data_IF_481477045628
#
_entry.id   IF_481477045628
#
_cell.length_a   1.000
_cell.length_b   1.000
_cell.length_c   1.000
_cell.angle_alpha   90.00
_cell.angle_beta   90.00
_cell.angle_gamma   90.00
#
_symmetry.space_group_name_H-M   'P 1'
#
loop_
_entity.id
_entity.type
_entity.pdbx_description
1 polymer ?
#
# COMPACT_ATOMS: atom_id res chain seq x y z
N UNK A 1 -7.01 -17.86 -4.86
CA UNK A 1 -6.43 -17.44 -5.19
C UNK A 1 -7.11 -15.38 -4.86
N UNK A 2 -6.88 -14.71 -4.26
CA UNK A 2 -7.14 -13.16 -4.04
C UNK A 2 -7.31 -12.96 -5.15
N UNK A 3 -8.72 -12.21 -5.59
CA UNK A 3 -8.46 -11.07 -6.60
C UNK A 3 -7.82 -10.00 -6.73
N UNK A 4 -7.59 -9.48 -5.75
CA UNK A 4 -6.89 -7.86 -5.84
C UNK A 4 -5.50 -8.55 -4.24
N UNK A 5 -4.63 -8.07 -4.27
CA UNK A 5 -3.45 -7.84 -3.46
C UNK A 5 -3.08 -6.61 -2.33
N UNK A 6 -2.61 -6.80 -1.36
CA UNK A 6 -2.08 -5.76 -0.41
C UNK A 6 -1.28 -4.57 -1.11
N UNK A 7 -1.90 -3.39 -0.88
CA UNK A 7 -1.02 -2.33 -1.42
C UNK A 7 -1.60 -2.15 -3.07
N UNK A 8 -2.45 -2.99 -3.65
CA UNK A 8 -3.24 -2.70 -5.14
C UNK A 8 -3.91 -1.39 -4.78
N UNK A 9 -3.86 -0.92 -6.00
CA UNK A 9 -4.78 0.76 -6.06
C UNK A 9 -5.72 0.33 -6.91
N UNK A 10 -6.85 1.01 -5.92
CA UNK A 10 -8.45 0.51 -6.63
C UNK A 10 -9.29 1.54 -6.86
N UNK A 11 -10.24 1.42 -7.31
CA UNK A 11 -11.37 2.95 -7.46
C UNK A 11 -12.75 1.78 -7.28
N UNK A 12 -13.33 2.22 -6.18
CA UNK A 12 -14.97 2.67 -5.98
C UNK A 12 -15.77 1.85 -7.31
N UNK A 13 -16.89 1.40 -7.98
CA UNK A 13 -17.67 1.14 -8.18
C UNK A 13 -19.32 1.64 -8.01
N UNK A 14 -19.34 1.77 -6.80
CA UNK A 14 -20.47 2.10 -5.92
C UNK A 14 -19.83 2.68 -4.73
N UNK A 15 -21.34 4.05 -4.48
CA UNK A 15 -20.81 4.51 -3.40
C UNK A 15 -20.59 4.02 -1.83
N UNK A 16 -20.11 4.04 -1.08
CA UNK A 16 -19.58 3.26 0.00
C UNK A 16 -20.00 4.22 1.27
N UNK A 17 -20.65 4.15 2.25
CA UNK A 17 -20.77 4.56 3.50
C UNK A 17 -19.74 4.90 4.21
N UNK A 18 -19.61 6.26 5.20
CA UNK A 18 -18.30 6.09 5.89
C UNK A 18 -18.32 5.61 7.04
N UNK A 19 -17.79 5.62 7.96
CA UNK A 19 -18.24 5.45 9.55
C UNK A 19 -17.98 6.74 10.27
N UNK A 20 -17.24 7.52 9.72
CA UNK A 20 -16.65 8.64 10.26
C UNK A 20 -17.91 9.65 9.58
N UNK A 21 -19.16 8.72 8.99
CA UNK A 21 -20.21 9.57 8.44
C UNK A 21 -19.52 10.41 7.09
N UNK A 22 -20.77 10.30 6.07
CA UNK A 22 -21.00 11.02 4.64
C UNK A 22 -20.71 9.47 3.99
N UNK A 23 -20.23 10.00 2.38
CA UNK A 23 -19.88 8.67 1.41
C UNK A 23 -18.99 9.23 0.61
N UNK A 24 -18.03 7.73 0.41
CA UNK A 24 -17.11 8.22 -0.31
C UNK A 24 -17.60 7.78 -2.21
N UNK A 25 -17.67 8.84 -2.84
CA UNK A 25 -18.32 8.46 -4.27
C UNK A 25 -17.95 7.20 -5.04
N UNK A 26 -18.73 6.87 -6.22
CA UNK A 26 -18.10 6.26 -7.37
C UNK A 26 -17.01 6.57 -7.87
N UNK A 27 -16.05 6.04 -8.02
CA UNK A 27 -14.44 6.51 -8.82
C UNK A 27 -13.58 6.88 -8.08
N UNK A 28 -14.39 7.34 -6.31
CA UNK A 28 -13.18 7.26 -5.42
C UNK A 28 -11.83 6.29 -5.65
N UNK A 29 -10.70 6.75 -4.73
CA UNK A 29 -9.19 6.20 -5.18
C UNK A 29 -9.43 5.70 -3.59
N UNK A 30 -8.28 4.58 -3.42
CA UNK A 30 -8.33 3.63 -2.30
C UNK A 30 -6.87 2.70 -2.76
N UNK A 31 -5.77 2.67 -1.35
CA UNK A 31 -5.70 1.44 -1.43
C UNK A 31 -5.67 -0.01 -0.55
N UNK A 32 -5.81 -0.73 -1.30
CA UNK A 32 -6.27 -2.27 -0.29
C UNK A 32 -4.89 -2.27 1.19
N UNK A 33 -5.46 -2.17 2.20
CA UNK A 33 -4.17 -2.33 3.56
C UNK A 33 -4.94 -3.55 4.20
N UNK A 34 -5.57 -4.28 4.21
CA UNK A 34 -6.03 -6.06 4.61
C UNK A 34 -6.83 -6.78 3.23
N UNK A 35 -5.80 -7.88 3.66
CA UNK A 35 -6.97 -9.16 2.59
C UNK A 35 -7.40 -10.08 3.46
N UNK A 36 -9.12 -9.75 3.80
CA UNK A 36 -9.90 -11.25 4.47
C UNK A 36 -10.04 -12.18 3.90
N UNK A 37 -9.67 -13.51 4.49
CA UNK A 37 -10.52 -15.02 3.99
C UNK A 37 -9.99 -14.63 2.79
N UNK A 38 -8.69 -15.09 2.11
CA UNK A 38 -8.33 -15.06 0.55
C UNK A 38 -8.94 -14.32 0.11
N UNK A 39 -9.26 -13.27 0.10
CA UNK A 39 -10.62 -12.27 -0.93
C UNK A 39 -11.57 -12.16 -0.77
N UNK A 40 -12.27 -12.55 0.17
CA UNK A 40 -13.75 -12.88 0.27
C UNK A 40 -14.14 -10.99 0.55
N UNK A 41 -13.19 -10.53 1.18
CA UNK A 41 -13.10 -8.84 1.68
C UNK A 41 -12.06 -8.12 2.03
N UNK A 42 -12.18 -6.93 1.85
CA UNK A 42 -10.80 -5.85 1.38
C UNK A 42 -10.79 -5.11 2.44
N UNK A 43 -10.11 -4.51 3.74
CA UNK A 43 -10.18 -3.35 4.07
C UNK A 43 -9.14 -2.42 3.03
N UNK A 44 -10.21 -1.22 2.79
CA UNK A 44 -9.51 -0.27 2.00
C UNK A 44 -9.20 1.16 2.65
N UNK A 45 -8.06 1.87 2.52
CA UNK A 45 -8.17 3.10 2.99
C UNK A 45 -8.59 4.06 1.37
N UNK A 46 -9.88 5.01 1.59
CA UNK A 46 -9.94 5.52 0.59
C UNK A 46 -9.60 6.95 0.57
N UNK A 47 -9.36 7.46 -0.21
CA UNK A 47 -8.67 8.80 -0.36
C UNK A 47 -9.88 9.65 -1.12
N UNK A 48 -9.33 11.43 -0.48
CA UNK A 48 -10.55 12.24 -0.83
C UNK A 48 -9.86 13.06 -2.22
N UNK A 49 -9.60 14.28 -1.87
CA UNK A 49 -8.75 15.52 -2.72
C UNK A 49 -7.58 15.46 -2.28
N UNK A 50 -6.92 16.31 -2.52
CA UNK A 50 -5.37 17.09 -2.93
C UNK A 50 -5.63 18.00 -1.34
N UNK A 51 -5.03 17.85 -0.60
CA UNK A 51 -4.93 19.20 1.09
C UNK A 51 -3.70 19.58 1.19
N UNK A 52 -3.72 20.92 2.10
CA UNK A 52 -2.36 20.79 3.08
C UNK A 52 -3.12 21.66 4.36
N UNK A 53 -1.73 21.50 5.06
CA UNK A 53 -2.26 21.89 6.27
C UNK A 53 -2.62 23.19 6.23
N UNK A 54 -3.25 24.50 6.92
CA UNK A 54 -3.18 25.52 7.48
C UNK A 54 -2.54 25.91 8.51
N UNK A 55 -1.95 26.75 8.89
CA UNK A 55 -1.39 27.83 10.25
C UNK A 55 -2.14 27.05 11.45
N UNK A 56 -3.52 26.57 11.22
CA UNK A 56 -4.31 26.22 12.48
C UNK A 56 -4.45 24.35 12.39
N UNK A 57 -3.20 23.83 11.79
CA UNK A 57 -3.33 22.61 10.97
C UNK A 57 -4.40 22.27 10.83
N UNK A 58 -5.81 22.55 10.05
CA UNK A 58 -6.93 22.39 9.67
C UNK A 58 -6.46 22.01 8.18
N UNK A 59 -7.24 21.14 7.50
CA UNK A 59 -6.71 20.60 5.99
C UNK A 59 -7.67 21.55 4.97
N UNK A 60 -7.10 22.53 4.31
CA UNK A 60 -7.94 23.25 2.83
C UNK A 60 -7.12 22.27 1.60
N UNK A 61 -8.89 22.36 0.89
CA UNK A 61 -8.18 21.82 -0.48
C UNK A 61 -7.15 22.42 -1.41
N UNK A 62 -6.39 21.84 -1.84
CA UNK A 62 -5.25 22.64 -2.67
C UNK A 62 -4.84 21.29 -4.34
N UNK A 63 -4.25 21.84 -4.70
CA UNK A 63 -3.61 21.36 -6.21
C UNK A 63 -2.69 20.11 -5.89
N UNK A 64 -2.28 18.92 -6.52
CA UNK A 64 -1.73 18.30 -6.81
C UNK A 64 0.25 18.88 -6.96
N UNK A 65 0.29 20.09 -7.56
CA UNK A 65 1.27 20.40 -7.63
C UNK A 65 1.99 21.46 -6.09
N UNK A 66 1.34 21.65 -5.63
CA UNK A 66 1.75 22.07 -4.46
C UNK A 66 2.32 21.22 -3.77
N UNK A 67 4.11 21.63 -3.20
CA UNK A 67 5.12 21.38 -2.96
C UNK A 67 4.55 20.82 -1.45
N UNK A 68 3.55 21.19 -0.22
CA UNK A 68 2.85 20.91 0.52
C UNK A 68 2.04 20.12 0.71
N UNK A 69 1.09 19.89 -0.04
CA UNK A 69 0.16 18.77 -0.56
C UNK A 69 0.40 17.41 -0.08
N UNK A 70 -1.00 16.67 0.03
CA UNK A 70 -0.92 15.34 0.10
C UNK A 70 -2.51 15.41 0.08
N UNK A 71 -2.61 14.04 -0.45
CA UNK A 71 -3.60 13.40 -0.53
C UNK A 71 -4.59 12.76 1.09
N UNK A 72 -5.55 13.69 1.20
CA UNK A 72 -6.45 13.37 2.23
C UNK A 72 -6.48 11.73 2.48
N UNK A 73 -6.74 11.27 3.72
CA UNK A 73 -7.58 9.59 3.76
C UNK A 73 -9.08 10.17 4.40
N UNK A 74 -10.16 10.11 3.92
CA UNK A 74 -11.65 9.91 3.90
C UNK A 74 -12.19 8.91 4.77
N UNK A 75 -11.57 7.70 4.90
CA UNK A 75 -12.43 6.73 5.79
C UNK A 75 -11.06 5.21 5.42
N UNK A 76 -11.24 4.35 6.45
CA UNK A 76 -11.14 3.22 5.64
C UNK A 76 -11.77 2.42 6.33
N UNK A 77 -12.55 1.61 5.16
CA UNK A 77 -13.39 0.46 4.82
C UNK A 77 -13.52 -0.24 4.48
N UNK A 78 -14.53 -1.74 4.82
CA UNK A 78 -14.21 -3.28 4.46
C UNK A 78 -14.73 -3.17 3.29
N UNK A 79 -14.50 -3.11 2.41
CA UNK A 79 -15.71 -3.82 0.64
C UNK A 79 -14.87 -4.91 -0.13
N UNK A 80 -16.25 -5.37 -0.55
CA UNK A 80 -16.12 -6.85 -1.46
C UNK A 80 -15.58 -6.51 -2.80
N UNK A 81 -15.39 -7.82 -3.36
CA UNK A 81 -14.57 -7.36 -4.53
C UNK A 81 -15.62 -7.26 -6.03
N UNK A 82 -17.01 -6.73 -5.96
CA UNK A 82 -17.96 -6.71 -6.38
C UNK A 82 -17.53 -5.01 -7.14
N UNK A 83 -17.25 -4.46 -5.15
CA UNK A 83 -17.48 -2.98 -5.56
C UNK A 83 -16.53 -2.17 -5.83
N UNK A 84 -15.35 -2.71 -6.24
CA UNK A 84 -13.83 -2.26 -7.09
C UNK A 84 -13.52 -2.81 -8.05
N UNK A 85 -12.38 -2.10 -8.32
CA UNK A 85 -12.19 -2.51 -10.03
C UNK A 85 -9.76 -2.45 -9.38
N UNK A 86 -9.36 -2.68 -10.10
CA UNK A 86 -7.70 -2.80 -10.17
C UNK A 86 -7.95 -1.12 -10.70
N UNK A 87 -7.10 -0.58 -10.12
CA UNK A 87 -6.22 0.47 -10.97
C UNK A 87 -4.81 0.34 -11.43
N UNK A 88 -3.96 0.04 -10.04
CA UNK A 88 -2.70 -0.32 -10.67
C UNK A 88 -2.05 -1.53 -9.72
N UNK A 89 -1.49 -2.76 -9.91
CA UNK A 89 -1.23 -3.03 -8.87
C UNK A 89 0.22 -2.73 -7.60
N UNK A 90 0.11 -3.44 -6.49
CA UNK A 90 1.33 -2.87 -5.87
C UNK A 90 2.55 -2.80 -6.19
N UNK A 91 3.07 -3.09 -7.37
CA UNK A 91 4.24 -3.54 -7.54
C UNK A 91 4.17 -2.61 -8.02
N UNK A 92 3.39 -1.58 -9.06
CA UNK A 92 3.93 -0.48 -9.47
C UNK A 92 3.34 0.97 -8.85
N UNK A 93 3.02 1.04 -7.44
CA UNK A 93 2.75 1.69 -6.76
C UNK A 93 3.45 1.93 -5.31
N UNK A 94 3.52 0.86 -5.08
CA UNK A 94 4.94 0.70 -3.72
C UNK A 94 5.93 0.20 -4.17
N UNK A 95 7.36 0.67 -3.48
CA UNK A 95 8.69 0.71 -3.44
C UNK A 95 8.86 -0.71 -2.85
N UNK A 96 10.26 -0.96 -3.37
CA UNK A 96 10.83 -2.61 -3.51
C UNK A 96 9.86 -3.39 -1.59
N UNK A 97 10.40 -2.87 -0.71
CA UNK A 97 9.96 -3.07 0.81
C UNK A 97 8.57 -3.20 0.70
N UNK A 98 7.64 -2.72 0.18
CA UNK A 98 6.40 -2.89 0.29
C UNK A 98 5.41 -3.94 -0.30
N UNK A 99 6.79 -4.46 -1.81
CA UNK A 99 6.27 -5.98 -2.55
C UNK A 99 7.33 -6.75 -1.88
N UNK A 100 8.47 -6.76 -1.27
CA UNK A 100 8.79 -8.03 -0.08
C UNK A 100 7.92 -8.34 0.62
N UNK A 101 7.29 -7.20 1.43
CA UNK A 101 6.48 -7.50 2.39
C UNK A 101 4.83 -8.42 1.94
N UNK A 102 4.24 -7.43 0.91
CA UNK A 102 3.08 -8.06 0.28
C UNK A 102 3.48 -9.92 0.21
N UNK A 103 4.77 -10.15 -0.68
CA UNK A 103 5.30 -12.03 -1.18
C UNK A 103 4.92 -12.59 0.04
N UNK A 104 6.05 -12.12 1.45
CA UNK A 104 6.51 -12.57 2.76
C UNK A 104 4.66 -13.34 3.33
N UNK A 105 3.72 -12.27 3.63
CA UNK A 105 2.71 -12.53 4.01
C UNK A 105 1.80 -13.82 3.16
N UNK A 106 2.13 -14.20 1.51
CA UNK A 106 1.45 -15.05 0.80
C UNK A 106 2.41 -16.22 1.31
N UNK A 107 3.72 -16.53 1.63
CA UNK A 107 4.28 -17.73 1.66
C UNK A 107 4.50 -18.51 2.85
N UNK A 108 3.93 -19.91 2.57
CA UNK A 108 4.23 -20.23 3.64
C UNK A 108 5.58 -20.67 4.14
N UNK A 109 5.52 -21.31 5.91
CA UNK A 109 6.69 -21.26 6.22
C UNK A 109 7.87 -21.86 6.55
N UNK A 110 7.77 -22.86 5.83
CA UNK A 110 9.15 -23.67 4.79
C UNK A 110 9.57 -22.29 3.72
N UNK A 111 9.00 -21.71 3.11
CA UNK A 111 9.30 -20.98 1.78
C UNK A 111 9.75 -19.81 2.77
N UNK A 112 9.69 -19.14 3.57
CA UNK A 112 9.80 -17.85 4.50
C UNK A 112 11.07 -18.67 5.18
N UNK A 113 11.05 -19.49 5.48
CA UNK A 113 13.02 -19.82 6.65
C UNK A 113 13.75 -19.97 4.38
N UNK A 114 13.34 -20.61 3.46
CA UNK A 114 14.60 -20.50 2.25
C UNK A 114 14.62 -18.73 2.03
N UNK A 115 13.42 -17.77 2.15
CA UNK A 115 13.78 -16.43 1.91
C UNK A 115 14.44 -15.80 2.82
N UNK A 116 14.58 -16.19 4.15
CA UNK A 116 15.45 -15.94 5.70
C UNK A 116 17.17 -16.14 5.11
N UNK A 117 17.38 -17.42 4.89
CA UNK A 117 18.49 -17.96 4.46
C UNK A 117 19.17 -17.03 3.32
N UNK A 118 18.53 -16.88 2.32
CA UNK A 118 19.06 -16.26 1.44
C UNK A 118 18.85 -15.16 1.27
N UNK A 119 18.27 -13.79 2.01
CA UNK A 119 18.26 -12.46 2.74
C UNK A 119 19.83 -12.32 3.53
N UNK A 120 19.96 -13.52 4.55
CA UNK A 120 21.28 -13.29 5.33
C UNK A 120 22.32 -13.86 4.65
N UNK A 121 22.43 -14.87 3.21
CA UNK A 121 23.56 -14.83 2.68
C UNK A 121 23.62 -13.39 2.02
N UNK A 122 22.61 -12.85 1.20
CA UNK A 122 22.97 -11.03 0.59
C UNK A 122 23.60 -10.56 1.20
N UNK A 123 23.17 -10.54 3.11
CA UNK A 123 24.12 -9.27 3.82
C UNK A 123 25.24 -9.74 4.57
N UNK A 124 25.34 -11.04 4.39
CA UNK A 124 26.78 -11.71 4.00
C UNK A 124 27.66 -10.86 2.85
N UNK A 125 27.32 -11.52 1.95
CA UNK A 125 27.83 -10.94 0.71
C UNK A 125 28.81 -9.62 0.28
N UNK A 126 27.41 -8.57 0.63
CA UNK A 126 27.83 -7.27 0.84
C UNK A 126 28.63 -6.69 1.84
N UNK A 127 28.89 -7.17 3.07
CA UNK A 127 29.76 -7.09 4.08
C UNK A 127 31.42 -7.28 3.64
N UNK A 128 31.30 -8.56 3.49
CA UNK A 128 32.78 -9.17 2.38
C UNK A 128 33.17 -8.22 0.97
N UNK A 129 32.33 -7.55 0.43
CA UNK A 129 32.40 -6.69 -1.07
C UNK A 129 32.68 -5.73 -0.38
N UNK A 130 32.24 -5.07 0.51
CA UNK A 130 32.78 -3.69 1.35
C UNK A 130 33.96 -4.09 2.09
N UNK A 131 34.46 -5.20 2.91
CA UNK A 131 35.91 -5.54 3.66
C UNK A 131 36.85 -5.10 2.58
N UNK A 132 36.89 -6.19 1.40
CA UNK A 132 37.80 -6.35 0.08
C UNK A 132 37.76 -5.10 -0.53
N UNK A 133 36.92 -3.96 -0.50
CA UNK A 133 36.89 -2.99 -1.23
C UNK A 133 38.04 -1.83 -0.18
N UNK A 134 37.84 -1.77 1.26
CA UNK A 134 38.48 -1.07 2.12
C UNK A 134 40.15 -1.14 2.38
N UNK A 135 40.00 -2.46 1.94
CA UNK A 135 41.13 -3.18 2.41
C UNK A 135 42.42 -3.11 1.35
N UNK A 136 41.98 -2.60 -0.46
CA UNK A 136 42.20 -2.37 -1.64
C UNK A 136 42.65 -0.86 -1.54
N UNK A 137 42.22 0.08 -0.86
CA UNK A 137 42.24 1.64 -0.72
C UNK A 137 43.47 2.14 0.11
#
# INVERSE_FOLDING_TARGET
>A
MSQFQLFDSIKLKEPIALDTGGTAPIGSSGAIVEVFNNGEAYMVELFGGWVKADVNQDFIPTDRDDPDSFMETIGVETVYPHQIYLVKPARETVGIRAQILALIDELPEATLEEVRDFAEFLKYKQRQAIESRTLSS
#
